data_IF_557531645770
#
_entry.id   IF_557531645770
#
_cell.length_a   1.000
_cell.length_b   1.000
_cell.length_c   1.000
_cell.angle_alpha   90.00
_cell.angle_beta   90.00
_cell.angle_gamma   90.00
#
_symmetry.space_group_name_H-M   'P 1'
#
loop_
_entity.id
_entity.type
_entity.pdbx_description
1 polymer ?
#
# COMPACT_ATOMS: atom_id res chain seq x y z
N UNK A 1 -56.80 102.44 -57.48
CA UNK A 1 -56.41 102.22 -58.87
C UNK A 1 -55.58 100.96 -58.81
N UNK A 2 -55.41 100.12 -59.37
CA UNK A 2 -55.16 98.72 -59.45
C UNK A 2 -53.51 98.10 -59.31
N UNK A 3 -53.27 97.05 -59.07
CA UNK A 3 -51.96 96.56 -59.79
C UNK A 3 -51.69 94.89 -58.93
N UNK A 4 -52.30 93.86 -59.07
CA UNK A 4 -51.32 92.67 -60.30
C UNK A 4 -50.29 92.02 -59.72
N UNK A 5 -50.20 90.99 -59.31
CA UNK A 5 -49.61 89.52 -60.07
C UNK A 5 -48.26 89.11 -58.52
N UNK A 6 -47.66 88.17 -58.79
CA UNK A 6 -47.71 87.25 -59.79
C UNK A 6 -46.99 86.05 -58.53
N UNK A 7 -47.18 84.33 -58.72
CA UNK A 7 -46.66 83.46 -58.48
C UNK A 7 -45.24 83.02 -58.07
N UNK A 8 -44.94 81.44 -58.25
CA UNK A 8 -43.77 80.75 -58.16
C UNK A 8 -43.81 80.01 -56.30
N UNK A 9 -43.81 78.83 -56.14
CA UNK A 9 -43.54 77.83 -57.07
C UNK A 9 -42.56 76.74 -56.62
N UNK A 10 -43.07 75.61 -55.55
CA UNK A 10 -42.62 73.81 -55.57
C UNK A 10 -41.56 73.94 -54.69
N UNK A 11 -41.58 73.96 -53.86
CA UNK A 11 -40.47 72.48 -52.90
C UNK A 11 -41.40 70.89 -51.98
N UNK A 12 -41.08 70.68 -53.26
CA UNK A 12 -41.21 68.81 -52.66
C UNK A 12 -40.88 68.38 -51.05
N UNK A 13 -41.42 68.41 -50.15
CA UNK A 13 -41.26 67.56 -48.83
C UNK A 13 -41.36 66.06 -49.35
N UNK A 14 -40.18 65.14 -49.39
CA UNK A 14 -40.19 64.11 -49.42
C UNK A 14 -40.12 63.54 -48.19
N UNK A 15 -41.31 62.70 -47.37
CA UNK A 15 -40.86 61.64 -46.42
C UNK A 15 -39.45 60.68 -46.24
N UNK A 16 -39.22 60.67 -45.63
CA UNK A 16 -37.84 59.55 -45.67
C UNK A 16 -38.06 59.25 -43.61
N UNK A 17 -38.48 57.73 -44.06
CA UNK A 17 -38.39 56.80 -42.85
C UNK A 17 -37.92 57.29 -41.65
N UNK A 18 -39.17 57.17 -40.82
CA UNK A 18 -39.32 56.49 -39.31
C UNK A 18 -39.50 54.86 -39.46
N UNK A 19 -38.75 54.50 -39.41
CA UNK A 19 -38.65 52.68 -39.28
C UNK A 19 -38.33 52.41 -38.25
N UNK A 20 -39.93 51.96 -37.29
CA UNK A 20 -40.14 51.61 -35.88
C UNK A 20 -39.20 50.64 -36.19
N UNK A 21 -38.62 50.49 -35.23
CA UNK A 21 -37.30 49.38 -34.56
C UNK A 21 -38.69 48.07 -33.94
N UNK A 22 -38.45 47.14 -34.95
CA UNK A 22 -38.93 45.74 -34.62
C UNK A 22 -39.23 45.42 -33.27
N UNK A 23 -40.40 44.72 -32.63
CA UNK A 23 -40.48 44.77 -31.60
C UNK A 23 -39.89 43.46 -30.87
N UNK A 24 -39.08 43.76 -29.82
CA UNK A 24 -37.98 42.57 -29.69
C UNK A 24 -38.65 41.48 -29.30
N UNK A 25 -37.97 40.58 -30.43
CA UNK A 25 -38.72 38.63 -30.45
C UNK A 25 -38.26 38.25 -28.83
N UNK A 26 -39.36 38.36 -28.19
CA UNK A 26 -39.32 37.50 -26.53
C UNK A 26 -39.02 36.37 -26.49
N UNK A 27 -39.88 35.52 -27.95
CA UNK A 27 -39.69 34.13 -27.69
C UNK A 27 -37.97 34.42 -28.36
N UNK A 28 -37.68 34.78 -29.13
CA UNK A 28 -35.71 34.61 -29.43
C UNK A 28 -34.73 34.98 -28.28
N UNK A 29 -36.09 36.43 -27.48
CA UNK A 29 -34.59 36.66 -26.39
C UNK A 29 -35.01 35.63 -24.94
N UNK A 30 -35.58 34.68 -24.94
CA UNK A 30 -36.30 33.57 -24.06
C UNK A 30 -35.56 32.80 -24.45
N UNK A 31 -35.41 32.05 -25.61
CA UNK A 31 -34.21 30.74 -26.24
C UNK A 31 -32.60 31.02 -25.94
N UNK A 32 -32.45 32.54 -26.65
CA UNK A 32 -31.17 33.00 -26.32
C UNK A 32 -31.03 32.42 -24.99
N UNK A 33 -31.59 33.34 -23.94
CA UNK A 33 -31.68 33.08 -22.76
C UNK A 33 -31.07 31.90 -21.92
N UNK A 34 -32.18 30.89 -22.25
CA UNK A 34 -32.61 29.38 -22.01
C UNK A 34 -31.19 29.34 -22.46
N UNK A 35 -30.80 29.00 -23.65
CA UNK A 35 -29.23 28.47 -23.98
C UNK A 35 -28.27 28.76 -23.16
N UNK A 36 -28.27 30.12 -23.25
CA UNK A 36 -26.97 30.45 -22.22
C UNK A 36 -27.34 29.70 -21.12
N UNK A 37 -28.27 29.78 -20.47
CA UNK A 37 -28.36 29.59 -19.08
C UNK A 37 -28.13 27.72 -19.23
N UNK A 38 -28.55 26.55 -19.88
CA UNK A 38 -27.97 25.60 -20.41
C UNK A 38 -26.74 25.23 -20.68
N UNK A 39 -26.11 26.64 -21.47
CA UNK A 39 -24.29 26.28 -21.35
C UNK A 39 -23.46 26.38 -20.19
N UNK A 40 -24.45 27.81 -19.04
CA UNK A 40 -23.39 27.80 -17.88
C UNK A 40 -23.52 26.91 -17.03
N UNK A 41 -24.85 26.11 -17.19
CA UNK A 41 -25.18 24.74 -16.11
C UNK A 41 -24.27 23.70 -16.92
N UNK A 42 -24.12 23.30 -18.31
CA UNK A 42 -23.22 22.35 -18.18
C UNK A 42 -22.04 22.98 -18.11
N UNK A 43 -20.69 23.70 -18.16
CA UNK A 43 -19.59 24.26 -18.07
C UNK A 43 -19.31 24.19 -16.22
N UNK A 44 -20.39 24.57 -15.51
CA UNK A 44 -20.07 24.11 -14.04
C UNK A 44 -20.28 22.83 -13.32
N UNK A 45 -21.03 22.21 -14.32
CA UNK A 45 -20.97 20.70 -14.12
C UNK A 45 -19.71 19.64 -14.67
N UNK A 46 -19.56 20.52 -15.61
CA UNK A 46 -17.92 19.64 -16.24
C UNK A 46 -16.58 20.09 -15.23
N UNK A 47 -16.54 21.22 -15.18
CA UNK A 47 -15.78 21.62 -13.56
C UNK A 47 -15.20 21.25 -12.17
N UNK A 48 -16.81 20.81 -11.89
CA UNK A 48 -17.37 19.95 -10.94
C UNK A 48 -16.72 18.48 -10.76
N UNK A 49 -16.80 17.95 -12.04
CA UNK A 49 -16.75 16.59 -12.10
C UNK A 49 -14.82 16.68 -12.59
N UNK A 50 -14.54 17.82 -13.13
CA UNK A 50 -12.86 17.70 -13.44
C UNK A 50 -12.10 17.69 -11.83
N UNK A 51 -12.50 18.35 -10.87
CA UNK A 51 -12.30 18.61 -9.90
C UNK A 51 -12.41 17.73 -9.03
N UNK A 52 -13.61 16.47 -9.06
CA UNK A 52 -13.60 15.65 -8.40
C UNK A 52 -12.55 14.47 -9.45
N UNK A 53 -12.79 14.72 -10.36
CA UNK A 53 -11.50 13.19 -10.76
C UNK A 53 -9.85 13.94 -10.80
N UNK A 54 -9.71 15.26 -10.22
CA UNK A 54 -8.69 15.14 -9.87
C UNK A 54 -8.26 15.88 -8.33
N UNK A 55 -9.07 15.20 -7.83
CA UNK A 55 -9.11 14.83 -6.61
C UNK A 55 -9.00 13.73 -6.32
N UNK A 56 -9.51 12.71 -7.20
CA UNK A 56 -9.30 11.18 -7.40
C UNK A 56 -8.39 10.75 -7.96
N UNK A 57 -7.87 11.61 -8.66
CA UNK A 57 -6.28 11.15 -9.60
C UNK A 57 -5.21 12.24 -8.96
N UNK A 58 -5.39 12.02 -7.87
CA UNK A 58 -4.14 12.60 -7.13
C UNK A 58 -3.01 11.39 -7.20
N UNK A 59 -2.57 11.15 -8.03
CA UNK A 59 -1.60 10.12 -8.06
C UNK A 59 -0.38 11.55 -7.31
N UNK A 60 0.37 10.93 -6.11
CA UNK A 60 1.19 11.24 -5.47
C UNK A 60 2.05 11.10 -6.38
N UNK A 61 2.50 11.80 -6.77
CA UNK A 61 4.27 11.57 -7.39
C UNK A 61 4.62 11.03 -6.28
N UNK A 62 5.64 9.97 -6.25
CA UNK A 62 6.06 8.86 -5.15
C UNK A 62 7.70 9.91 -5.07
N UNK A 63 7.19 10.76 -3.95
CA UNK A 63 8.52 11.57 -3.45
C UNK A 63 9.62 10.70 -3.38
N UNK A 64 10.79 11.32 -4.04
CA UNK A 64 12.05 10.34 -4.47
C UNK A 64 12.64 10.25 -3.39
N UNK A 65 12.23 11.24 -2.16
CA UNK A 65 12.82 10.57 -0.99
C UNK A 65 12.07 9.60 -0.12
N UNK A 66 10.86 8.98 -0.32
CA UNK A 66 10.34 8.00 0.48
C UNK A 66 10.91 6.87 -0.64
N UNK A 67 11.01 7.00 -1.96
CA UNK A 67 11.12 6.09 -2.78
C UNK A 67 12.67 5.36 -2.30
N UNK A 68 13.54 6.36 -2.06
CA UNK A 68 15.51 6.13 -1.64
C UNK A 68 14.71 5.55 -0.40
N UNK A 69 14.17 5.88 0.61
CA UNK A 69 14.38 5.18 1.97
C UNK A 69 14.01 3.13 1.95
N UNK A 70 13.27 3.19 0.62
CA UNK A 70 12.51 1.67 1.26
C UNK A 70 13.54 1.17 -0.12
N UNK A 71 14.86 1.42 -1.10
CA UNK A 71 15.66 0.67 -1.88
C UNK A 71 16.43 -0.51 -1.43
N UNK A 72 17.25 -0.34 0.28
CA UNK A 72 17.96 -1.07 1.16
C UNK A 72 16.73 -2.08 1.21
N UNK A 73 15.57 -2.31 1.89
CA UNK A 73 14.98 -3.73 1.99
C UNK A 73 14.03 -4.08 0.66
N UNK A 74 14.50 -3.40 -0.41
CA UNK A 74 13.74 -4.37 -1.59
C UNK A 74 15.28 -4.55 -2.21
N UNK A 75 16.47 -4.32 -2.06
CA UNK A 75 17.60 -4.84 -2.31
C UNK A 75 17.96 -6.57 -1.52
N UNK A 76 16.88 -6.67 -0.35
CA UNK A 76 17.58 -7.51 0.91
C UNK A 76 16.13 -8.67 0.51
N UNK A 77 14.73 -8.04 0.39
CA UNK A 77 13.70 -8.56 0.29
C UNK A 77 13.76 -9.43 -1.28
N UNK A 78 14.90 -9.04 -2.74
CA UNK A 78 14.66 -9.89 -3.27
C UNK A 78 15.62 -10.67 -3.40
N UNK A 79 16.00 -11.45 -2.85
CA UNK A 79 16.72 -13.07 -2.36
C UNK A 79 15.85 -13.33 -1.74
N UNK A 80 15.03 -13.51 -1.79
CA UNK A 80 13.83 -14.26 -0.81
C UNK A 80 12.61 -14.94 -1.64
N UNK A 81 12.24 -15.89 -1.53
CA UNK A 81 10.88 -16.40 -2.31
C UNK A 81 9.63 -15.73 -1.93
N UNK A 82 9.77 -14.96 -1.19
CA UNK A 82 8.36 -14.31 -1.12
C UNK A 82 9.07 -12.85 -1.20
N UNK A 83 9.19 -12.14 -1.72
CA UNK A 83 9.21 -10.54 -1.98
C UNK A 83 8.30 -9.45 -1.43
N UNK A 84 7.65 -9.60 -1.58
CA UNK A 84 6.40 -8.94 -1.19
C UNK A 84 5.83 -9.12 0.41
N UNK A 85 6.18 -9.98 0.58
CA UNK A 85 5.87 -11.17 2.18
C UNK A 85 6.63 -10.06 3.01
N UNK A 86 7.92 -10.52 2.39
CA UNK A 86 9.07 -10.05 2.89
C UNK A 86 9.32 -8.07 3.39
N UNK A 87 8.63 -7.61 2.04
CA UNK A 87 8.72 -6.36 2.31
C UNK A 87 7.48 -5.92 3.42
N UNK A 88 6.31 -6.22 2.79
CA UNK A 88 5.17 -6.24 4.07
C UNK A 88 5.45 -5.99 5.12
N UNK A 89 6.23 -7.13 5.84
CA UNK A 89 6.25 -7.98 7.04
C UNK A 89 7.52 -6.80 7.82
N UNK A 90 8.76 -6.51 6.73
CA UNK A 90 9.84 -5.70 7.93
C UNK A 90 9.36 -4.12 7.56
N UNK A 91 8.62 -3.77 6.39
CA UNK A 91 8.99 -1.97 6.23
C UNK A 91 8.25 -1.08 7.19
N UNK A 92 6.97 -1.85 7.86
CA UNK A 92 6.54 -1.53 9.23
C UNK A 92 7.19 -1.16 10.53
N UNK A 93 8.49 -1.82 10.65
CA UNK A 93 9.21 -2.14 11.80
C UNK A 93 10.47 -1.54 11.23
N UNK A 94 10.78 -0.67 9.86
CA UNK A 94 12.11 -0.40 9.77
C UNK A 94 12.13 1.20 9.95
N UNK A 95 12.40 1.84 11.12
CA UNK A 95 12.39 2.85 11.42
C UNK A 95 13.50 2.90 12.80
N UNK A 96 14.03 4.13 12.79
CA UNK A 96 14.42 5.23 10.99
C UNK A 96 14.97 4.06 9.90
N UNK A 97 15.18 4.31 9.07
CA UNK A 97 15.81 3.23 7.63
C UNK A 97 17.11 2.89 7.98
N UNK A 98 17.44 1.87 7.66
CA UNK A 98 18.69 0.86 7.27
C UNK A 98 19.48 0.99 6.64
N UNK A 99 20.46 0.21 6.31
CA UNK A 99 21.18 -0.63 5.08
C UNK A 99 22.49 -1.33 5.84
N UNK A 100 21.74 -1.26 7.16
CA UNK A 100 22.55 -2.92 7.52
C UNK A 100 22.11 -4.24 7.75
N UNK A 101 22.21 -5.26 6.51
CA UNK A 101 21.48 -6.41 6.57
C UNK A 101 21.31 -7.40 7.68
N UNK A 102 22.37 -7.25 8.55
CA UNK A 102 21.79 -7.58 10.17
C UNK A 102 20.86 -7.15 10.63
N UNK A 103 20.26 -6.20 10.45
CA UNK A 103 19.54 -4.85 11.51
C UNK A 103 17.79 -5.88 9.83
N UNK A 104 17.99 -6.09 9.06
CA UNK A 104 16.97 -6.56 8.06
C UNK A 104 16.47 -7.93 8.68
N UNK A 105 17.59 -8.76 8.78
CA UNK A 105 17.57 -10.11 9.52
C UNK A 105 16.79 -10.49 10.81
N UNK A 106 17.49 -9.07 11.62
CA UNK A 106 16.73 -9.16 13.01
C UNK A 106 15.09 -8.77 13.11
N UNK A 107 14.72 -8.18 12.43
CA UNK A 107 13.55 -6.92 11.91
C UNK A 107 12.83 -8.34 11.51
N UNK A 108 12.90 -9.24 10.31
CA UNK A 108 12.72 -10.69 9.42
C UNK A 108 11.96 -11.27 10.35
N UNK A 109 12.99 -12.04 11.47
CA UNK A 109 13.01 -12.44 12.38
C UNK A 109 12.20 -12.29 13.72
N UNK A 110 11.94 -11.20 13.76
CA UNK A 110 11.05 -10.34 15.15
C UNK A 110 9.88 -10.26 14.27
N UNK A 111 9.31 -10.28 12.86
CA UNK A 111 8.05 -10.23 12.47
C UNK A 111 7.58 -11.41 12.22
N UNK A 112 8.84 -12.51 12.41
CA UNK A 112 8.31 -13.72 12.34
C UNK A 112 8.11 -14.33 13.71
N UNK A 113 8.42 -14.10 14.62
CA UNK A 113 8.10 -14.15 16.27
C UNK A 113 7.01 -13.41 16.17
N UNK A 114 6.64 -12.82 16.25
CA UNK A 114 5.02 -11.88 16.81
C UNK A 114 4.04 -12.03 15.89
N UNK A 115 4.09 -12.80 14.31
CA UNK A 115 3.11 -14.13 13.62
C UNK A 115 3.11 -15.52 14.52
N UNK A 116 3.98 -15.71 14.99
CA UNK A 116 3.86 -17.03 15.26
C UNK A 116 3.02 -17.10 17.19
N UNK A 117 3.60 -15.76 17.70
CA UNK A 117 2.89 -15.56 18.67
C UNK A 117 1.61 -15.13 18.70
N UNK A 118 1.04 -14.86 17.73
CA UNK A 118 -0.32 -14.17 17.38
C UNK A 118 -1.09 -15.66 17.25
N UNK A 119 -0.37 -16.35 16.49
CA UNK A 119 -0.99 -17.91 15.91
C UNK A 119 -1.03 -18.47 17.24
N UNK A 120 -0.40 -19.16 18.59
CA UNK A 120 -0.10 -19.40 19.25
C UNK A 120 -1.01 -19.11 20.36
N UNK A 121 -1.81 -17.47 20.45
CA UNK A 121 -2.76 -17.00 20.97
C UNK A 121 -4.24 -17.44 20.94
N UNK A 122 -4.25 -17.53 19.22
CA UNK A 122 -5.20 -18.03 18.72
C UNK A 122 -5.77 -19.41 19.18
N UNK A 123 -4.54 -20.03 19.18
CA UNK A 123 -4.78 -21.86 19.76
C UNK A 123 -5.45 -21.84 21.03
N UNK A 124 -4.76 -20.70 22.05
CA UNK A 124 -5.18 -20.73 23.35
C UNK A 124 -6.64 -20.27 23.93
N UNK A 125 -7.42 -19.85 22.55
CA UNK A 125 -8.21 -19.18 23.23
C UNK A 125 -9.97 -20.03 23.47
N UNK A 126 -10.52 -19.93 24.63
CA UNK A 126 -11.80 -20.18 25.03
C UNK A 126 -12.55 -21.08 24.17
N UNK A 127 -12.16 -20.81 22.87
CA UNK A 127 -13.23 -20.48 21.53
C UNK A 127 -12.56 -21.56 20.53
N UNK A 128 -11.11 -21.60 20.95
CA UNK A 128 -10.67 -23.05 20.09
C UNK A 128 -11.26 -24.02 20.21
N UNK A 129 -11.08 -24.95 19.21
CA UNK A 129 -11.39 -26.07 18.97
C UNK A 129 -10.45 -27.13 20.09
N UNK A 130 -10.43 -28.30 20.68
CA UNK A 130 -10.04 -29.36 21.38
C UNK A 130 -8.91 -29.46 20.98
N UNK A 131 -8.82 -30.36 19.56
CA UNK A 131 -7.81 -30.71 18.49
C UNK A 131 -6.81 -29.28 18.01
N UNK A 132 -7.39 -27.97 18.29
CA UNK A 132 -6.09 -26.95 17.87
C UNK A 132 -5.82 -26.72 19.90
N UNK A 133 -5.92 -27.38 20.63
CA UNK A 133 -5.23 -26.84 22.19
C UNK A 133 -4.27 -27.68 21.72
N UNK A 134 -4.25 -28.91 21.48
CA UNK A 134 -3.27 -29.98 21.20
C UNK A 134 -2.01 -29.07 20.50
N UNK A 135 -2.19 -28.56 19.47
CA UNK A 135 -0.96 -27.11 18.91
C UNK A 135 -0.21 -26.65 19.43
N UNK A 136 -1.17 -25.79 20.90
CA UNK A 136 -0.44 -24.75 21.42
C UNK A 136 1.13 -25.14 22.21
N UNK A 137 1.04 -26.58 22.57
CA UNK A 137 2.69 -27.23 22.97
C UNK A 137 3.27 -26.91 21.84
N UNK A 138 3.30 -27.33 19.95
CA UNK A 138 4.32 -27.29 19.32
C UNK A 138 4.44 -25.81 18.82
N UNK A 139 3.32 -24.82 18.97
CA UNK A 139 3.59 -23.52 18.91
C UNK A 139 4.58 -22.66 19.77
N UNK A 140 4.55 -23.22 21.22
CA UNK A 140 5.12 -22.61 22.19
C UNK A 140 6.79 -23.25 21.92
N UNK A 141 6.49 -24.77 21.43
CA UNK A 141 8.56 -24.48 21.13
C UNK A 141 8.76 -23.95 19.62
N UNK A 142 7.83 -23.69 18.86
CA UNK A 142 8.00 -22.67 17.97
C UNK A 142 8.48 -21.49 18.56
N UNK A 143 7.83 -20.84 19.17
CA UNK A 143 7.99 -19.16 19.60
C UNK A 143 9.35 -19.60 20.82
N UNK A 144 9.62 -20.22 21.17
CA UNK A 144 11.20 -20.91 22.01
C UNK A 144 11.74 -20.82 21.38
N UNK A 145 12.26 -21.47 19.90
CA UNK A 145 13.16 -21.56 19.25
C UNK A 145 13.59 -20.07 18.47
N UNK A 146 12.31 -19.37 18.20
CA UNK A 146 12.57 -17.91 17.18
C UNK A 146 13.00 -17.16 18.45
N UNK A 147 12.42 -16.90 19.62
CA UNK A 147 13.55 -16.17 20.54
C UNK A 147 14.99 -16.17 21.13
N UNK A 148 15.08 -17.53 21.18
CA UNK A 148 16.73 -18.44 21.34
C UNK A 148 17.41 -18.01 19.86
N UNK A 149 16.79 -17.63 18.69
CA UNK A 149 17.59 -16.55 17.86
C UNK A 149 17.70 -15.46 17.65
N UNK A 150 16.52 -14.81 18.11
CA UNK A 150 16.57 -13.37 18.36
C UNK A 150 18.05 -13.32 20.00
N UNK A 151 17.86 -13.92 20.76
CA UNK A 151 18.80 -13.53 21.67
C UNK A 151 19.90 -13.77 21.14
N UNK A 152 20.28 -14.65 20.26
CA UNK A 152 21.70 -15.52 19.99
C UNK A 152 22.52 -14.10 19.16
N UNK A 153 21.68 -13.14 18.42
CA UNK A 153 21.56 -12.24 17.57
C UNK A 153 22.29 -10.87 18.44
N UNK A 154 21.37 -11.00 19.53
CA UNK A 154 21.44 -9.44 20.20
C UNK A 154 22.47 -9.34 21.55
N UNK A 155 22.96 -10.53 21.83
CA UNK A 155 23.99 -10.88 22.84
C UNK A 155 25.60 -10.11 22.56
N UNK A 156 25.89 -9.93 21.17
CA UNK A 156 27.06 -9.36 21.28
C UNK A 156 27.24 -7.73 20.26
N UNK A 157 27.76 -6.81 21.67
CA UNK A 157 28.32 -5.97 21.40
C UNK A 157 29.71 -5.54 21.27
N UNK A 158 30.57 -6.70 20.69
CA UNK A 158 31.75 -6.73 20.96
C UNK A 158 32.75 -8.42 20.33
N UNK A 159 32.04 -9.05 19.73
CA UNK A 159 32.66 -10.26 19.37
C UNK A 159 31.60 -10.54 18.11
N UNK A 160 32.24 -11.76 16.99
CA UNK A 160 31.80 -11.70 15.91
C UNK A 160 30.47 -12.20 16.16
N UNK A 161 29.16 -11.10 15.42
CA UNK A 161 27.63 -11.98 15.72
C UNK A 161 27.26 -13.08 14.87
N UNK A 162 27.94 -12.72 13.41
CA UNK A 162 27.53 -14.23 12.40
C UNK A 162 28.81 -15.41 12.76
N UNK A 163 29.33 -15.86 13.39
CA UNK A 163 29.88 -17.03 13.19
C UNK A 163 29.52 -17.96 12.45
N UNK A 164 30.07 -19.16 11.13
CA UNK A 164 29.43 -20.35 11.13
C UNK A 164 28.52 -20.79 11.87
N UNK A 165 29.27 -21.06 13.23
CA UNK A 165 28.41 -21.89 14.29
C UNK A 165 26.96 -21.19 14.42
N UNK A 166 27.21 -19.63 14.74
CA UNK A 166 26.12 -18.59 14.78
C UNK A 166 25.02 -18.81 13.94
N UNK A 167 25.41 -18.94 12.59
CA UNK A 167 24.75 -18.83 11.61
C UNK A 167 23.89 -20.63 11.26
N UNK A 168 24.39 -21.53 11.60
CA UNK A 168 24.12 -22.84 11.75
C UNK A 168 23.18 -23.23 12.36
N UNK A 169 23.42 -22.40 13.96
CA UNK A 169 22.22 -22.78 15.24
C UNK A 169 20.90 -22.04 14.70
N UNK A 170 21.33 -21.14 13.97
CA UNK A 170 20.24 -19.76 13.38
C UNK A 170 19.19 -20.51 12.47
N UNK A 171 19.42 -20.85 11.53
CA UNK A 171 19.16 -21.92 10.29
C UNK A 171 18.28 -23.41 11.10
N UNK A 172 18.83 -23.68 12.07
CA UNK A 172 18.33 -24.86 12.70
C UNK A 172 17.56 -24.51 13.26
N UNK A 173 16.98 -23.29 14.35
CA UNK A 173 15.90 -23.03 15.23
C UNK A 173 14.79 -22.74 14.38
N UNK A 174 15.07 -21.92 13.33
CA UNK A 174 13.88 -21.46 12.45
C UNK A 174 13.08 -22.37 11.68
N UNK A 175 14.15 -23.48 10.98
CA UNK A 175 13.45 -24.13 10.65
C UNK A 175 12.98 -25.66 11.94
N UNK A 176 13.35 -25.59 12.83
CA UNK A 176 12.58 -26.90 13.67
C UNK A 176 11.46 -26.19 13.95
N UNK A 177 11.24 -24.44 14.05
CA UNK A 177 10.14 -23.50 14.23
C UNK A 177 9.04 -23.65 13.02
N UNK A 178 9.75 -23.99 12.07
CA UNK A 178 8.59 -24.48 10.73
C UNK A 178 8.21 -25.63 10.95
N UNK A 179 8.91 -27.04 11.27
CA UNK A 179 8.45 -27.98 10.92
C UNK A 179 7.44 -28.44 12.43
N UNK A 180 7.27 -27.93 13.62
CA UNK A 180 6.51 -27.45 14.44
C UNK A 180 5.23 -27.17 14.04
N UNK A 181 5.19 -26.06 13.23
CA UNK A 181 4.19 -26.12 12.45
C UNK A 181 3.89 -26.52 11.97
N UNK A 182 3.96 -27.14 10.72
CA UNK A 182 3.40 -29.00 9.86
C UNK A 182 3.18 -29.92 10.41
N UNK A 183 3.94 -30.47 11.90
CA UNK A 183 3.29 -30.99 12.44
C UNK A 183 1.92 -30.67 13.04
N UNK A 184 1.90 -29.78 13.63
CA UNK A 184 0.30 -29.55 14.13
C UNK A 184 -0.83 -29.37 12.86
N UNK A 185 -0.32 -28.73 11.71
CA UNK A 185 -1.03 -29.11 10.58
C UNK A 185 -1.35 -30.39 9.91
N UNK A 186 -0.28 -31.44 10.35
CA UNK A 186 -0.77 -32.49 10.05
C UNK A 186 -1.41 -33.29 11.29
N UNK A 187 -1.24 -32.88 11.93
CA UNK A 187 -2.29 -33.50 13.24
C UNK A 187 -3.35 -33.10 13.58
N UNK A 188 -3.92 -31.34 12.99
CA UNK A 188 -5.41 -31.30 12.96
C UNK A 188 -6.15 -31.96 11.46
N UNK A 189 -5.11 -32.54 10.10
CA UNK A 189 -5.59 -32.94 9.47
C UNK A 189 -6.11 -34.38 9.80
N UNK A 190 -5.32 -35.03 10.55
CA UNK A 190 -5.81 -36.35 10.61
C UNK A 190 -6.84 -36.66 12.00
N UNK A 191 -7.03 -35.08 12.95
CA UNK A 191 -8.18 -35.44 13.34
C UNK A 191 -9.77 -34.87 12.86
N UNK A 192 -9.38 -34.22 11.54
CA UNK A 192 -10.38 -34.07 10.82
C UNK A 192 -11.31 -32.82 11.43
N UNK A 193 -10.39 -31.94 11.59
CA UNK A 193 -11.06 -30.34 12.32
C UNK A 193 -11.09 -29.65 11.63
N UNK A 194 -12.14 -28.73 11.75
CA UNK A 194 -13.00 -27.98 11.03
C UNK A 194 -12.36 -26.28 10.73
N UNK A 195 -11.31 -25.89 11.98
CA UNK A 195 -10.91 -25.15 12.08
C UNK A 195 -9.76 -25.47 11.10
N UNK A 196 -8.87 -26.16 10.06
CA UNK A 196 -8.02 -26.53 10.16
C UNK A 196 -7.80 -25.53 8.40
N UNK A 197 -8.47 -25.41 7.89
CA UNK A 197 -8.55 -24.51 6.88
C UNK A 197 -8.28 -23.18 6.85
N UNK A 198 -9.06 -22.10 7.66
CA UNK A 198 -8.73 -21.12 8.14
C UNK A 198 -7.17 -21.01 9.19
N UNK A 199 -6.77 -22.07 9.70
CA UNK A 199 -5.83 -22.08 10.46
C UNK A 199 -4.59 -22.28 9.34
N UNK A 200 -4.53 -22.93 8.45
CA UNK A 200 -3.44 -23.74 7.48
C UNK A 200 -2.88 -22.30 6.76
N UNK A 201 -4.06 -21.28 6.49
CA UNK A 201 -3.47 -20.31 5.77
C UNK A 201 -2.58 -18.99 6.70
N UNK A 202 -3.19 -19.26 7.65
CA UNK A 202 -2.45 -18.21 8.80
C UNK A 202 -0.61 -19.04 9.09
N UNK A 203 -0.98 -20.33 8.98
CA UNK A 203 0.22 -20.95 9.42
C UNK A 203 1.25 -20.63 8.20
N UNK A 204 0.89 -20.92 7.18
CA UNK A 204 1.37 -20.89 5.10
C UNK A 204 2.29 -19.46 5.69
N UNK A 205 1.44 -18.38 6.04
CA UNK A 205 2.00 -17.27 6.04
C UNK A 205 3.22 -16.69 6.76
N UNK A 206 2.66 -17.67 8.47
CA UNK A 206 3.57 -17.57 9.37
C UNK A 206 5.25 -18.59 8.63
N UNK A 207 4.87 -19.27 8.34
CA UNK A 207 5.98 -19.66 6.97
C UNK A 207 7.03 -19.14 6.21
N UNK A 208 6.01 -18.28 5.14
CA UNK A 208 6.67 -17.34 4.76
C UNK A 208 7.46 -16.51 5.09
N UNK A 209 6.85 -15.92 6.35
CA UNK A 209 7.81 -15.07 7.04
C UNK A 209 8.86 -15.73 7.63
N UNK A 210 9.38 -17.11 7.75
CA UNK A 210 10.60 -17.78 8.69
C UNK A 210 11.26 -17.76 7.12
N UNK A 211 10.70 -18.45 5.90
CA UNK A 211 11.34 -18.57 4.55
C UNK A 211 12.42 -17.04 4.63
N UNK A 212 11.71 -16.62 4.29
CA UNK A 212 12.05 -14.94 3.85
C UNK A 212 13.40 -14.81 4.92
N UNK A 213 13.48 -15.20 6.27
CA UNK A 213 14.02 -14.83 7.08
C UNK A 213 15.50 -15.71 6.98
N UNK A 214 15.08 -17.12 7.01
CA UNK A 214 16.13 -18.27 6.68
C UNK A 214 17.00 -17.60 4.78
N UNK A 215 16.20 -17.24 3.98
CA UNK A 215 16.81 -16.31 2.84
C UNK A 215 17.70 -15.24 3.38
N UNK A 216 16.78 -14.25 3.72
CA UNK A 216 18.02 -13.40 4.62
C UNK A 216 19.30 -13.52 5.09
N UNK A 217 19.37 -14.54 5.87
CA UNK A 217 20.21 -15.30 6.36
C UNK A 217 21.72 -16.29 5.89
N UNK A 218 20.86 -17.06 4.76
CA UNK A 218 21.79 -17.57 3.57
C UNK A 218 22.50 -16.83 2.84
N UNK A 219 21.77 -15.54 2.50
CA UNK A 219 22.20 -14.29 1.56
C UNK A 219 23.06 -13.56 2.34
N UNK A 220 23.46 -13.77 3.65
CA UNK A 220 23.78 -12.90 4.51
C UNK A 220 24.67 -11.86 4.06
N UNK A 221 26.02 -12.88 3.89
CA UNK A 221 27.10 -12.34 2.84
C UNK A 221 27.30 -11.35 2.09
N UNK A 222 26.48 -11.78 1.08
CA UNK A 222 26.43 -11.35 -0.30
C UNK A 222 25.59 -10.01 -0.25
N UNK A 223 24.74 -9.70 0.71
CA UNK A 223 23.97 -8.71 1.28
C UNK A 223 24.94 -7.86 1.53
N UNK A 224 26.00 -7.55 2.77
CA UNK A 224 26.71 -7.20 3.18
C UNK A 224 27.96 -6.81 2.22
N UNK A 225 28.28 -7.54 1.71
CA UNK A 225 28.97 -7.09 0.25
C UNK A 225 28.53 -6.19 -0.83
N UNK A 226 27.20 -6.51 -0.93
CA UNK A 226 26.29 -5.14 -2.35
C UNK A 226 25.94 -4.26 -1.43
N UNK A 227 25.85 -3.55 -0.06
CA UNK A 227 26.14 -2.76 1.00
C UNK A 227 27.15 -2.47 0.73
N UNK A 228 28.58 -2.95 0.49
CA UNK A 228 29.71 -2.52 0.96
C UNK A 228 30.33 -2.50 2.43
N UNK A 229 29.84 -3.29 2.40
CA UNK A 229 29.62 -3.34 4.64
C UNK A 229 30.89 -4.62 5.16
N UNK A 230 31.35 -4.61 6.08
CA UNK A 230 31.74 -6.09 6.44
C UNK A 230 31.09 -6.44 7.48
N UNK A 231 30.98 -7.97 7.66
CA UNK A 231 30.79 -8.72 7.98
C UNK A 231 30.86 -8.91 9.50
N UNK A 232 30.13 -8.80 10.45
CA UNK A 232 30.28 -8.81 11.80
C UNK A 232 30.41 -9.65 12.47
#
# INVERSE_FOLDING_TARGET
MESINFFKGYGKVNPLDDHPNPPPNHRRRRRIIAVTLAVFLTLIIGSLIAALIHESATESEPSQLASNSAEPLKTVCAVTRYPDSCFSSIAPLNSPPSNNPLRFFNLSLHASSLEVSSLKNLLTEPTAEPAMKDCAELFDDAASQLRRSVELICVGSGEKVLTEMTISDLQTWISAAMTDQETCLDGLAETGSTALGEFKLKVQKSQEYMSNTLAILNNIESLFNKFGLTMP
#
